data_IF_879810529639
#
_entry.id   IF_879810529639
#
_cell.length_a   1.000
_cell.length_b   1.000
_cell.length_c   1.000
_cell.angle_alpha   90.00
_cell.angle_beta   90.00
_cell.angle_gamma   90.00
#
_symmetry.space_group_name_H-M   'P 1'
#
loop_
_entity.id
_entity.type
_entity.pdbx_description
1 polymer ?
#
# COMPACT_ATOMS: atom_id res chain seq x y z
N UNK A 1 -35.75 5.44 -25.47
CA UNK A 1 -34.55 5.37 -25.23
C UNK A 1 -33.84 5.81 -23.39
N UNK A 2 -34.20 6.21 -22.94
CA UNK A 2 -33.88 5.69 -21.76
C UNK A 2 -33.34 4.58 -20.86
N UNK A 3 -34.08 3.40 -20.92
CA UNK A 3 -33.89 2.15 -20.90
C UNK A 3 -32.33 1.94 -21.17
N UNK A 4 -32.36 2.46 -22.86
CA UNK A 4 -31.15 2.07 -23.38
C UNK A 4 -29.59 2.70 -23.24
N UNK A 5 -29.92 4.06 -22.86
CA UNK A 5 -28.77 4.99 -22.21
C UNK A 5 -28.44 3.73 -20.42
N UNK A 6 -29.61 3.34 -19.78
CA UNK A 6 -29.00 2.96 -18.62
C UNK A 6 -28.52 1.57 -19.37
N UNK A 7 -29.12 1.08 -19.57
CA UNK A 7 -28.13 -0.41 -20.41
C UNK A 7 -27.11 -0.35 -20.47
N UNK A 8 -26.23 0.70 -21.44
CA UNK A 8 -25.13 1.30 -21.99
C UNK A 8 -24.17 2.00 -20.42
N UNK A 9 -24.83 2.58 -19.75
CA UNK A 9 -24.19 3.08 -18.53
C UNK A 9 -23.98 1.96 -17.39
N UNK A 10 -24.93 1.27 -17.37
CA UNK A 10 -24.53 -0.66 -16.47
C UNK A 10 -23.87 -1.02 -16.91
N UNK A 11 -23.61 -1.15 -18.33
CA UNK A 11 -21.95 -1.76 -19.41
C UNK A 11 -21.03 -0.95 -19.01
N UNK A 12 -20.97 -0.04 -19.19
CA UNK A 12 -19.84 0.87 -18.46
C UNK A 12 -19.07 0.79 -17.16
N UNK A 13 -20.11 0.98 -16.21
CA UNK A 13 -19.45 0.71 -14.19
C UNK A 13 -18.44 -0.70 -14.27
N UNK A 14 -18.55 -2.18 -15.01
CA UNK A 14 -17.78 -2.68 -14.81
C UNK A 14 -16.63 -3.01 -15.93
N UNK A 15 -16.50 -2.06 -16.83
CA UNK A 15 -15.43 -1.92 -18.08
C UNK A 15 -14.06 -0.68 -16.62
N UNK A 16 -15.07 0.40 -16.67
CA UNK A 16 -13.90 1.29 -15.40
C UNK A 16 -13.71 1.02 -14.27
N UNK A 17 -14.75 -0.63 -13.68
CA UNK A 17 -14.07 -1.14 -12.46
C UNK A 17 -13.00 -1.94 -12.83
N UNK A 18 -13.23 -2.66 -14.47
CA UNK A 18 -12.23 -3.47 -13.87
C UNK A 18 -10.38 -2.86 -14.59
N UNK A 19 -10.61 -1.62 -15.63
CA UNK A 19 -9.65 -0.68 -15.66
C UNK A 19 -8.83 -0.35 -14.56
N UNK A 20 -10.04 -0.07 -13.37
CA UNK A 20 -9.22 0.36 -12.22
C UNK A 20 -8.74 -1.06 -11.09
N UNK A 21 -8.95 -1.74 -11.53
CA UNK A 21 -8.56 -2.66 -10.67
C UNK A 21 -7.01 -3.08 -11.24
N UNK A 22 -7.12 -3.38 -12.57
CA UNK A 22 -6.18 -3.50 -13.00
C UNK A 22 -4.53 -2.14 -12.87
N UNK A 23 -5.07 -0.96 -13.25
CA UNK A 23 -4.33 0.01 -12.87
C UNK A 23 -3.62 0.28 -11.49
N UNK A 24 -4.70 -0.45 -10.34
CA UNK A 24 -4.14 0.01 -8.79
C UNK A 24 -3.58 -1.69 -8.69
N UNK A 25 -3.47 -2.65 -9.41
CA UNK A 25 -2.83 -3.85 -9.12
C UNK A 25 -1.39 -3.72 -9.78
N UNK A 26 -1.39 -3.05 -10.98
CA UNK A 26 0.05 -2.84 -11.38
C UNK A 26 0.85 -1.70 -10.54
N UNK A 27 -0.38 -0.54 -10.20
CA UNK A 27 0.74 0.51 -9.11
C UNK A 27 1.09 -0.16 -8.10
N UNK A 28 0.69 -1.40 -7.36
CA UNK A 28 1.06 -2.05 -6.14
C UNK A 28 2.68 -2.96 -6.71
N UNK A 29 2.75 -3.06 -7.70
CA UNK A 29 3.68 -4.36 -8.27
C UNK A 29 4.91 -3.60 -8.46
N UNK A 30 4.74 -2.07 -8.48
CA UNK A 30 5.86 -1.14 -8.24
C UNK A 30 7.15 -1.70 -7.66
N UNK A 31 8.80 -1.89 -7.81
CA UNK A 31 9.44 -2.07 -6.91
C UNK A 31 9.68 -1.07 -6.45
N UNK A 32 10.55 -1.15 -5.33
CA UNK A 32 10.87 -0.09 -4.23
C UNK A 32 9.87 0.69 -3.56
N UNK A 33 10.64 1.23 -2.09
CA UNK A 33 9.13 1.32 -0.87
C UNK A 33 9.27 3.30 -1.53
N UNK A 34 7.76 3.87 -1.72
CA UNK A 34 7.57 5.10 -2.06
C UNK A 34 7.97 6.02 -0.29
N UNK A 35 8.20 5.95 0.60
CA UNK A 35 8.03 6.37 2.32
C UNK A 35 9.50 6.52 1.62
N UNK A 36 10.72 5.82 1.51
CA UNK A 36 11.92 6.42 1.66
C UNK A 36 12.71 7.39 0.89
N UNK A 37 11.65 7.48 -0.47
CA UNK A 37 11.95 8.84 -1.62
C UNK A 37 11.44 10.04 -0.45
N UNK A 38 10.27 9.73 0.70
CA UNK A 38 10.01 10.96 0.82
C UNK A 38 10.92 11.46 2.60
N UNK A 39 12.00 10.03 2.76
CA UNK A 39 12.90 10.59 3.96
C UNK A 39 13.89 11.02 3.70
N UNK A 40 14.45 12.13 4.47
CA UNK A 40 15.83 12.28 4.26
C UNK A 40 16.88 11.94 3.69
N UNK A 41 17.14 11.56 2.58
CA UNK A 41 18.63 10.57 2.48
C UNK A 41 19.57 11.32 3.03
N UNK A 42 20.34 10.55 3.45
CA UNK A 42 21.76 11.19 3.87
C UNK A 42 22.72 11.88 3.51
N UNK A 43 22.36 12.63 2.29
CA UNK A 43 22.79 13.29 1.02
C UNK A 43 23.52 14.49 1.86
N UNK A 44 23.29 15.27 2.94
CA UNK A 44 24.32 16.11 3.68
C UNK A 44 25.20 15.84 4.49
N UNK A 45 25.64 14.74 4.65
CA UNK A 45 27.36 14.15 5.32
C UNK A 45 27.27 14.66 6.71
N UNK A 46 26.09 14.77 7.41
CA UNK A 46 26.29 15.48 9.14
C UNK A 46 25.55 14.58 9.99
N UNK A 47 24.63 13.75 9.59
CA UNK A 47 23.75 13.29 10.60
C UNK A 47 24.08 11.83 10.54
N UNK A 48 24.49 11.13 11.53
CA UNK A 48 24.51 9.60 11.84
C UNK A 48 22.98 8.84 12.65
N UNK A 49 22.23 9.34 11.83
CA UNK A 49 20.70 9.35 12.33
C UNK A 49 20.59 7.70 13.13
N UNK A 50 20.43 7.87 14.41
CA UNK A 50 20.49 6.36 14.64
C UNK A 50 19.47 5.50 14.48
N UNK A 51 19.53 3.94 14.72
CA UNK A 51 18.71 3.58 13.78
C UNK A 51 17.29 3.74 14.17
N UNK A 52 17.49 4.20 16.02
CA UNK A 52 15.66 4.26 16.16
C UNK A 52 14.67 5.31 15.60
N UNK A 53 15.95 6.84 15.38
CA UNK A 53 15.41 8.15 14.79
C UNK A 53 15.02 7.83 13.33
N UNK A 54 15.66 7.04 12.89
CA UNK A 54 15.18 6.36 11.40
C UNK A 54 13.82 5.96 11.29
N UNK A 55 13.92 5.02 12.44
CA UNK A 55 12.55 4.20 12.41
C UNK A 55 11.15 5.12 12.56
N UNK A 56 11.64 6.11 13.55
CA UNK A 56 10.64 6.97 14.17
C UNK A 56 9.81 7.91 12.89
N UNK A 57 11.10 8.29 11.96
CA UNK A 57 10.87 9.27 10.81
C UNK A 57 10.20 8.64 9.83
N UNK A 58 10.37 7.22 9.40
CA UNK A 58 10.07 6.54 8.63
C UNK A 58 8.28 6.33 8.87
N UNK A 59 8.24 6.02 10.21
CA UNK A 59 6.69 5.06 10.91
C UNK A 59 5.57 6.74 10.69
N UNK A 60 6.21 7.53 10.91
CA UNK A 60 5.43 8.97 11.00
C UNK A 60 4.85 9.32 9.46
N UNK A 61 5.74 9.12 8.91
CA UNK A 61 5.86 9.32 6.97
C UNK A 61 4.89 8.44 6.29
N UNK A 62 5.16 7.40 7.28
CA UNK A 62 4.21 6.18 6.84
C UNK A 62 2.56 6.44 7.03
N UNK A 63 2.58 6.99 8.44
CA UNK A 63 1.24 7.33 9.16
C UNK A 63 0.65 8.31 7.99
N UNK A 64 1.59 9.00 8.01
CA UNK A 64 0.94 10.69 7.44
C UNK A 64 0.41 10.02 5.81
N UNK A 65 0.93 9.69 5.04
CA UNK A 65 1.02 8.83 3.35
C UNK A 65 0.03 7.83 3.58
N UNK A 66 -0.34 7.15 4.96
CA UNK A 66 -1.57 6.16 4.85
C UNK A 66 -1.05 4.84 3.98
N UNK A 67 -0.03 4.73 4.21
CA UNK A 67 0.86 3.44 3.42
C UNK A 67 1.23 2.50 5.40
N UNK A 68 0.17 2.46 6.06
CA UNK A 68 0.48 1.76 7.47
C UNK A 68 -0.75 0.94 7.42
N UNK A 69 -1.78 1.39 6.00
CA UNK A 69 -2.99 0.57 6.15
C UNK A 69 -2.91 -0.34 4.83
N UNK A 70 -3.98 -1.66 5.33
CA UNK A 70 -3.84 -2.40 4.41
C UNK A 70 -4.67 -2.12 2.74
N UNK A 71 -4.23 -2.17 1.75
CA UNK A 71 -4.74 -1.86 0.50
C UNK A 71 -6.11 -1.92 0.20
N UNK A 72 -6.94 -3.06 0.87
CA UNK A 72 -8.15 -3.17 0.50
C UNK A 72 -8.68 -3.02 2.14
N UNK A 73 -10.24 -3.19 2.41
CA UNK A 73 -10.79 -3.72 3.59
C UNK A 73 -10.85 -4.97 4.00
N UNK A 74 -11.05 -5.94 2.57
CA UNK A 74 -10.95 -7.16 2.73
C UNK A 74 -9.80 -7.57 2.12
N UNK A 75 -9.02 -8.81 2.21
CA UNK A 75 -8.45 -9.58 1.79
C UNK A 75 -9.09 -11.52 1.86
N UNK A 76 -8.20 -11.98 0.59
CA UNK A 76 -8.47 -12.83 0.61
C UNK A 76 -7.47 -13.95 0.60
N UNK A 77 -7.61 -14.73 1.92
CA UNK A 77 -6.11 -15.40 1.45
C UNK A 77 -6.69 -16.58 2.14
N UNK A 78 -5.27 -17.62 2.64
CA UNK A 78 -5.16 -19.08 2.69
C UNK A 78 -5.35 -19.34 4.00
N UNK A 79 -6.09 -20.46 4.06
CA UNK A 79 -7.07 -21.05 5.96
C UNK A 79 -5.69 -21.72 6.22
N UNK A 80 -4.81 -21.74 5.74
CA UNK A 80 -3.49 -22.60 6.05
C UNK A 80 -2.57 -21.25 6.79
N UNK A 81 -2.98 -19.78 6.12
CA UNK A 81 -1.92 -18.76 6.92
C UNK A 81 -2.18 -18.36 8.16
N UNK A 82 -1.05 -18.50 9.15
CA UNK A 82 -1.13 -18.83 10.83
C UNK A 82 -1.44 -16.88 11.09
N UNK A 83 -2.27 -17.18 11.88
CA UNK A 83 -2.55 -15.84 12.95
C UNK A 83 -1.72 -15.12 13.57
N UNK A 84 -0.64 -15.79 14.16
CA UNK A 84 -0.56 -15.46 15.26
C UNK A 84 1.31 -15.53 14.79
N UNK A 85 1.49 -15.38 13.67
CA UNK A 85 3.51 -15.66 13.26
C UNK A 85 3.60 -13.96 13.78
N UNK A 86 3.37 -13.12 14.17
CA UNK A 86 3.66 -11.91 14.84
C UNK A 86 3.92 -12.01 15.98
N UNK A 87 3.71 -12.79 16.70
CA UNK A 87 3.96 -13.10 18.00
C UNK A 87 5.51 -13.96 18.67
N UNK A 88 5.69 -14.51 17.07
CA UNK A 88 6.85 -15.48 17.19
C UNK A 88 7.81 -14.46 16.60
N UNK A 89 8.25 -12.98 17.22
CA UNK A 89 9.33 -12.24 16.59
C UNK A 89 10.74 -12.82 17.69
N UNK A 90 11.44 -13.79 16.69
CA UNK A 90 12.88 -14.26 16.95
C UNK A 90 13.27 -13.06 17.45
N UNK A 91 13.64 -13.26 18.77
CA UNK A 91 14.89 -11.84 19.04
C UNK A 91 16.51 -12.59 18.75
N UNK A 92 16.89 -12.13 17.74
CA UNK A 92 18.55 -12.67 17.61
C UNK A 92 19.32 -11.70 18.38
#
# INVERSE_FOLDING_TARGET
>A
MLRYVIKRLLLFLPTLLVISFFAFGLSRCTPGDPIQCYLPSSIDGKFSISPDQYERAYRRKAVELGWNKPPFYFAITSAAYPDTLHRVLIRD
#
